data_IF_267508488016
#
_entry.id   IF_267508488016
#
_cell.length_a   1.000
_cell.length_b   1.000
_cell.length_c   1.000
_cell.angle_alpha   90.00
_cell.angle_beta   90.00
_cell.angle_gamma   90.00
#
_symmetry.space_group_name_H-M   'P 1'
#
loop_
_entity.id
_entity.type
_entity.pdbx_description
1 polymer ?
#
# COMPACT_ATOMS: atom_id res chain seq x y z
N UNK A 1 12.13 47.61 12.46
CA UNK A 1 13.15 46.74 12.62
C UNK A 1 13.21 45.39 12.17
N UNK A 2 13.22 45.15 10.64
CA UNK A 2 13.32 43.85 10.03
C UNK A 2 13.93 42.59 10.65
N UNK A 3 13.14 41.66 11.04
CA UNK A 3 14.33 40.32 11.29
C UNK A 3 13.47 39.13 10.44
N UNK A 4 14.77 38.75 9.49
CA UNK A 4 14.95 38.25 8.68
C UNK A 4 15.59 36.85 9.65
N UNK A 5 14.36 35.69 9.66
CA UNK A 5 14.45 34.29 10.16
C UNK A 5 14.72 33.25 8.98
N UNK A 6 15.96 32.41 8.72
CA UNK A 6 15.90 31.17 8.10
C UNK A 6 16.82 30.16 8.62
N UNK A 7 15.14 28.98 8.65
CA UNK A 7 15.71 28.25 9.62
C UNK A 7 15.64 26.77 8.56
N UNK A 8 16.84 26.52 8.22
CA UNK A 8 16.54 25.21 7.00
C UNK A 8 17.15 23.61 8.68
N UNK A 9 16.73 22.87 8.57
CA UNK A 9 16.65 21.98 9.41
C UNK A 9 16.50 20.55 8.32
N UNK A 10 17.43 19.83 8.11
CA UNK A 10 17.90 18.32 7.77
C UNK A 10 18.02 17.91 8.52
N UNK A 11 17.34 16.30 8.31
CA UNK A 11 17.38 15.14 8.88
C UNK A 11 17.65 14.16 8.62
N UNK A 12 19.05 13.42 8.47
CA UNK A 12 19.08 11.93 8.33
C UNK A 12 19.11 10.80 8.47
N UNK A 13 18.37 9.82 9.02
CA UNK A 13 18.50 8.60 9.51
C UNK A 13 18.74 7.22 9.18
N UNK A 14 19.84 6.93 9.17
CA UNK A 14 20.55 5.83 8.29
C UNK A 14 20.42 4.72 9.43
N UNK A 15 19.59 3.21 9.38
CA UNK A 15 19.45 2.48 10.76
C UNK A 15 19.90 1.07 9.37
N UNK A 16 20.87 0.51 10.07
CA UNK A 16 21.18 -0.99 9.37
C UNK A 16 21.16 -1.94 10.17
N UNK A 17 21.44 -3.22 10.05
CA UNK A 17 21.38 -4.63 10.95
C UNK A 17 20.35 -4.98 11.01
N UNK A 18 20.30 -6.21 11.14
CA UNK A 18 21.50 -7.54 11.55
C UNK A 18 21.07 -8.56 10.91
N UNK A 19 22.27 -9.76 10.81
CA UNK A 19 22.05 -11.12 10.00
C UNK A 19 21.59 -11.70 11.32
N UNK A 20 21.29 -13.31 10.30
CA UNK A 20 20.94 -14.22 11.13
C UNK A 20 21.74 -15.88 10.53
N UNK A 21 22.62 -15.99 11.36
CA UNK A 21 23.34 -17.48 11.33
C UNK A 21 22.95 -18.25 12.19
N UNK A 22 22.06 -19.18 11.49
CA UNK A 22 21.92 -20.43 12.51
C UNK A 22 22.33 -21.60 12.20
N UNK A 23 23.00 -22.18 13.02
CA UNK A 23 23.76 -23.38 13.16
C UNK A 23 23.26 -24.25 13.82
N UNK A 24 21.99 -25.38 13.43
CA UNK A 24 21.45 -26.03 14.04
C UNK A 24 22.89 -27.57 14.51
N UNK A 25 23.43 -27.71 14.84
CA UNK A 25 24.16 -28.93 15.07
C UNK A 25 23.55 -30.25 15.76
N UNK A 26 23.25 -31.53 14.52
CA UNK A 26 22.56 -32.57 15.05
C UNK A 26 23.22 -33.45 15.63
N UNK A 27 23.15 -33.89 17.12
CA UNK A 27 23.89 -34.66 17.97
C UNK A 27 23.06 -36.21 17.23
N UNK A 28 23.81 -36.91 16.61
CA UNK A 28 23.61 -38.47 16.15
C UNK A 28 23.89 -39.22 17.46
N UNK A 29 23.19 -39.78 18.26
CA UNK A 29 24.14 -41.14 19.08
C UNK A 29 23.59 -42.42 18.51
N UNK A 30 24.88 -43.25 18.35
CA UNK A 30 24.56 -44.51 17.91
C UNK A 30 25.40 -45.57 18.81
N UNK A 31 24.28 -46.14 19.14
CA UNK A 31 24.12 -47.16 20.10
C UNK A 31 24.25 -48.54 19.23
N UNK A 32 25.69 -48.97 19.47
CA UNK A 32 26.59 -50.21 18.77
C UNK A 32 26.15 -51.51 19.93
N UNK A 33 25.31 -52.25 19.90
CA UNK A 33 25.33 -53.27 20.92
C UNK A 33 25.09 -54.36 19.68
N UNK A 34 25.97 -54.99 20.14
CA UNK A 34 25.83 -56.72 18.85
C UNK A 34 25.74 -57.81 20.10
N UNK A 35 25.46 -59.06 19.31
CA UNK A 35 25.19 -60.49 19.79
C UNK A 35 23.87 -61.13 19.22
N UNK A 36 24.49 -62.17 18.05
CA UNK A 36 23.77 -62.91 17.41
C UNK A 36 23.38 -63.75 17.95
N UNK A 37 21.70 -64.45 17.74
CA UNK A 37 21.71 -66.03 17.67
C UNK A 37 20.66 -66.10 16.72
N UNK A 38 20.90 -66.88 15.69
CA UNK A 38 20.11 -67.74 14.61
C UNK A 38 18.80 -68.19 15.36
N UNK A 39 17.85 -67.78 15.21
CA UNK A 39 16.37 -68.12 15.48
C UNK A 39 15.88 -67.88 13.91
N UNK A 40 15.64 -68.99 13.34
CA UNK A 40 14.66 -69.30 12.27
C UNK A 40 13.11 -68.95 12.56
N UNK A 41 12.87 -67.27 12.71
CA UNK A 41 11.55 -66.98 13.05
C UNK A 41 11.04 -66.35 11.75
N UNK A 42 9.97 -67.35 11.24
CA UNK A 42 9.02 -67.20 9.61
C UNK A 42 8.70 -65.74 10.05
N UNK A 43 9.14 -64.60 9.82
CA UNK A 43 8.69 -63.05 9.68
C UNK A 43 7.16 -63.16 9.15
N UNK A 44 6.43 -62.91 10.03
CA UNK A 44 5.07 -62.25 9.32
C UNK A 44 5.00 -60.86 8.48
N UNK A 45 4.70 -61.81 7.34
CA UNK A 45 4.61 -60.74 6.65
C UNK A 45 3.76 -59.07 6.66
N UNK A 46 4.24 -58.52 5.93
CA UNK A 46 4.12 -57.22 6.61
C UNK A 46 2.66 -56.80 5.68
N UNK A 47 1.32 -56.76 6.55
CA UNK A 47 0.42 -56.13 5.87
C UNK A 47 0.06 -54.97 5.53
N UNK A 48 0.73 -55.07 3.75
CA UNK A 48 0.43 -53.12 3.33
C UNK A 48 -0.82 -53.15 3.09
N UNK A 49 -1.76 -52.05 3.76
CA UNK A 49 -3.03 -51.88 3.00
C UNK A 49 -2.43 -50.72 1.59
N UNK A 50 -2.72 -51.33 0.87
CA UNK A 50 -2.47 -50.46 -0.33
C UNK A 50 -3.78 -49.51 -0.88
N UNK A 51 -3.95 -48.50 -0.72
CA UNK A 51 -4.80 -47.61 -1.69
C UNK A 51 -6.05 -46.88 -0.19
N UNK A 52 -5.34 -46.65 0.92
CA UNK A 52 -5.85 -45.90 1.76
C UNK A 52 -6.17 -44.40 1.72
N UNK A 53 -7.44 -44.21 1.11
CA UNK A 53 -7.65 -43.06 0.65
C UNK A 53 -8.38 -42.31 2.13
N UNK A 54 -7.53 -41.34 2.50
CA UNK A 54 -7.39 -40.72 3.59
C UNK A 54 -8.32 -39.23 3.01
N UNK A 55 -9.11 -39.11 2.84
CA UNK A 55 -10.58 -37.93 2.37
C UNK A 55 -9.42 -36.92 3.28
N UNK A 56 -8.81 -35.85 2.60
CA UNK A 56 -8.14 -34.73 3.20
C UNK A 56 -9.21 -33.74 3.99
N UNK A 57 -9.30 -33.45 5.16
CA UNK A 57 -9.71 -33.07 5.86
C UNK A 57 -10.10 -31.47 5.29
N UNK A 58 -11.24 -30.94 5.55
CA UNK A 58 -10.84 -29.59 5.00
C UNK A 58 -10.49 -28.72 5.96
N UNK A 59 -9.53 -28.28 4.84
CA UNK A 59 -8.86 -27.20 5.87
C UNK A 59 -9.16 -25.77 5.17
N UNK A 60 -9.72 -25.09 6.72
CA UNK A 60 -9.82 -23.58 6.51
C UNK A 60 -8.79 -23.13 6.32
N UNK A 61 -8.36 -22.26 4.70
CA UNK A 61 -7.24 -21.30 4.51
C UNK A 61 -7.84 -19.76 4.83
N UNK A 62 -7.02 -19.36 5.13
CA UNK A 62 -6.75 -17.60 5.09
C UNK A 62 -6.12 -17.24 4.33
N UNK A 63 -7.21 -16.92 3.20
CA UNK A 63 -6.70 -16.23 1.62
C UNK A 63 -6.76 -14.76 2.13
N UNK A 64 -5.63 -13.32 1.53
CA UNK A 64 -5.88 -12.54 1.83
C UNK A 64 -6.22 -11.90 0.37
N UNK A 65 -7.56 -11.07 0.35
CA UNK A 65 -8.36 -10.40 -0.53
C UNK A 65 -7.79 -8.57 -0.72
N UNK A 66 -7.99 -8.40 -1.62
CA UNK A 66 -7.87 -6.62 -1.57
C UNK A 66 -8.87 -6.07 -1.99
N UNK A 67 -9.62 -5.37 -0.54
CA UNK A 67 -10.74 -4.93 -0.96
C UNK A 67 -10.71 -2.99 -1.01
N UNK A 68 -11.54 -2.12 -1.71
CA UNK A 68 -11.42 -0.80 -1.60
C UNK A 68 -12.62 -0.55 -0.75
N UNK A 69 -12.14 1.03 -0.19
CA UNK A 69 -13.49 1.42 0.65
C UNK A 69 -12.62 3.46 0.16
N UNK A 70 -14.07 3.80 0.11
CA UNK A 70 -14.03 5.30 -0.45
C UNK A 70 -14.15 5.95 1.33
N UNK A 71 -13.17 6.79 1.41
CA UNK A 71 -12.92 7.42 2.39
C UNK A 71 -13.26 9.15 2.11
N UNK A 72 -14.18 9.93 2.76
CA UNK A 72 -14.01 11.62 2.34
C UNK A 72 -12.97 12.16 3.51
N UNK A 73 -12.34 13.30 3.48
CA UNK A 73 -11.54 13.65 3.87
C UNK A 73 -11.22 14.98 3.66
N UNK A 74 -11.71 15.97 4.66
CA UNK A 74 -11.29 17.10 4.11
C UNK A 74 -9.60 17.26 4.29
N UNK A 75 -9.80 18.52 3.52
CA UNK A 75 -7.66 18.37 2.79
C UNK A 75 -7.99 20.06 2.61
N UNK A 76 -6.62 21.00 2.80
CA UNK A 76 -6.36 21.81 2.20
C UNK A 76 -5.43 21.41 1.08
N UNK A 77 -5.82 22.44 0.13
CA UNK A 77 -5.25 23.13 -1.37
C UNK A 77 -4.35 24.00 -1.23
N UNK A 78 -3.13 23.89 -1.43
CA UNK A 78 -2.03 24.82 -1.99
C UNK A 78 -1.50 24.98 -3.19
N UNK A 79 -1.56 26.26 -3.88
CA UNK A 79 -1.07 25.83 -5.21
C UNK A 79 0.24 26.86 -5.74
N UNK A 80 0.89 26.76 -6.31
CA UNK A 80 2.34 27.85 -6.61
C UNK A 80 2.26 27.56 -7.87
N UNK A 81 2.70 28.86 -8.90
CA UNK A 81 3.15 28.52 -10.34
C UNK A 81 4.92 28.26 -10.45
N UNK A 82 5.22 27.58 -11.07
CA UNK A 82 6.75 26.87 -11.34
C UNK A 82 7.01 27.73 -12.35
N UNK A 83 7.98 29.03 -12.86
CA UNK A 83 8.49 29.49 -13.89
C UNK A 83 9.35 28.36 -14.42
N UNK A 84 9.90 28.67 -16.14
CA UNK A 84 11.09 28.29 -16.24
C UNK A 84 12.51 28.26 -16.02
N UNK A 85 12.66 28.91 -14.76
CA UNK A 85 13.81 28.88 -13.97
C UNK A 85 13.66 27.87 -12.94
N UNK A 86 12.35 27.23 -12.53
CA UNK A 86 12.03 26.80 -11.39
C UNK A 86 11.85 27.88 -10.22
N UNK A 87 11.45 29.36 -10.49
CA UNK A 87 11.33 30.08 -9.07
C UNK A 87 9.61 29.80 -8.83
N UNK A 88 9.18 30.14 -7.77
CA UNK A 88 7.77 29.47 -7.75
C UNK A 88 7.25 30.74 -7.58
N UNK A 89 6.26 30.89 -7.81
CA UNK A 89 5.46 32.70 -8.34
C UNK A 89 3.91 32.18 -7.65
N UNK A 90 3.33 32.55 -7.04
CA UNK A 90 1.69 33.21 -6.32
C UNK A 90 0.78 32.60 -7.81
N UNK A 91 0.15 31.27 -7.49
CA UNK A 91 -1.09 30.40 -8.36
C UNK A 91 -2.52 31.79 -8.32
N UNK A 92 -2.58 32.12 -9.60
CA UNK A 92 -3.96 32.53 -9.29
C UNK A 92 -5.42 31.82 -9.04
N UNK A 93 -6.12 32.09 -8.08
CA UNK A 93 -7.51 31.74 -7.69
C UNK A 93 -8.03 32.20 -8.63
N UNK A 94 -9.36 31.12 -9.23
CA UNK A 94 -10.41 31.75 -10.01
C UNK A 94 -11.53 31.65 -9.22
N UNK A 95 -11.79 31.45 -8.66
CA UNK A 95 -12.89 31.83 -7.22
C UNK A 95 -12.42 32.28 -5.79
N UNK A 96 -13.13 32.90 -5.57
CA UNK A 96 -13.08 34.14 -4.03
C UNK A 96 -13.07 32.83 -3.14
N UNK A 97 -12.85 33.02 -1.73
CA UNK A 97 -13.07 32.39 -0.53
C UNK A 97 -12.16 31.09 -0.20
N UNK A 98 -12.13 30.58 0.87
CA UNK A 98 -11.01 29.46 1.40
C UNK A 98 -11.87 28.45 0.76
N UNK A 99 -13.09 28.12 1.04
CA UNK A 99 -13.99 27.01 1.30
C UNK A 99 -14.30 26.88 -0.44
N UNK A 100 -14.08 25.72 -0.79
CA UNK A 100 -14.82 25.06 -1.74
C UNK A 100 -16.13 23.94 -1.60
N UNK A 101 -17.28 24.18 -2.05
CA UNK A 101 -18.32 23.36 -2.19
C UNK A 101 -18.18 22.28 -2.81
N UNK A 102 -18.77 21.06 -2.14
CA UNK A 102 -18.58 19.99 -2.41
C UNK A 102 -19.14 19.59 -4.37
N UNK A 103 -20.44 20.37 -4.16
CA UNK A 103 -21.01 20.88 -5.70
C UNK A 103 -20.53 21.54 -6.54
N UNK A 104 -19.04 22.53 -6.75
CA UNK A 104 -18.57 22.85 -7.06
C UNK A 104 -17.91 22.29 -7.91
N UNK A 105 -18.06 22.50 -9.27
CA UNK A 105 -17.76 21.92 -10.72
C UNK A 105 -16.79 23.24 -11.40
N UNK A 106 -15.10 23.09 -11.38
CA UNK A 106 -14.91 24.57 -11.75
C UNK A 106 -13.22 23.99 -12.01
N UNK A 107 -12.74 25.33 -12.36
CA UNK A 107 -11.17 25.84 -11.77
C UNK A 107 -11.36 26.35 -10.61
N UNK A 108 -10.17 25.84 -10.05
CA UNK A 108 -9.87 26.15 -8.61
C UNK A 108 -8.32 27.10 -8.65
N UNK A 109 -7.63 26.89 -9.24
CA UNK A 109 -6.10 27.41 -9.91
C UNK A 109 -5.69 27.67 -11.06
N UNK A 110 -4.82 28.89 -11.25
CA UNK A 110 -4.36 28.79 -12.77
C UNK A 110 -2.96 29.13 -12.63
N UNK A 111 -2.18 28.83 -13.10
CA UNK A 111 -0.98 29.70 -14.39
C UNK A 111 -0.77 30.92 -14.88
N UNK A 112 0.20 31.30 -14.78
CA UNK A 112 0.13 32.35 -15.88
C UNK A 112 1.04 31.58 -17.25
N UNK A 113 0.62 32.34 -18.32
CA UNK A 113 1.28 31.29 -19.37
C UNK A 113 2.73 31.38 -19.21
N UNK A 114 3.32 30.43 -19.63
CA UNK A 114 4.33 29.50 -19.87
C UNK A 114 4.89 29.06 -18.26
N UNK A 115 4.16 29.06 -17.38
CA UNK A 115 4.68 28.59 -16.04
C UNK A 115 3.87 27.49 -15.33
N UNK A 116 4.30 26.21 -15.04
CA UNK A 116 3.90 25.37 -14.77
C UNK A 116 3.18 25.04 -13.51
N UNK A 117 1.46 24.58 -13.36
CA UNK A 117 0.97 24.51 -11.93
C UNK A 117 1.56 23.40 -11.13
N UNK A 118 1.89 23.83 -9.79
CA UNK A 118 1.90 22.56 -8.85
C UNK A 118 1.13 22.97 -7.29
N UNK A 119 0.58 22.13 -7.13
CA UNK A 119 -0.65 22.16 -5.88
C UNK A 119 -0.13 21.02 -5.06
N UNK A 120 0.18 20.89 -3.58
CA UNK A 120 0.09 20.57 -2.69
C UNK A 120 -1.06 20.35 -2.00
N UNK A 121 -1.42 19.20 -1.70
CA UNK A 121 -2.53 18.57 -0.59
C UNK A 121 -2.13 18.51 1.01
N UNK A 122 -2.40 18.86 1.76
CA UNK A 122 -2.04 18.79 3.23
C UNK A 122 -3.23 18.14 4.30
N UNK A 123 -3.63 17.85 5.10
CA UNK A 123 -4.66 17.96 5.97
C UNK A 123 -4.85 18.86 6.94
N UNK A 124 -3.81 19.67 6.97
CA UNK A 124 -3.53 20.60 7.79
C UNK A 124 -3.19 21.89 6.77
N UNK A 125 -3.21 23.32 7.24
CA UNK A 125 -2.55 24.40 6.81
C UNK A 125 -1.38 24.42 7.56
N UNK A 126 -0.07 24.40 6.50
CA UNK A 126 1.20 24.25 7.07
C UNK A 126 1.15 22.58 7.49
N UNK A 127 0.87 21.96 7.22
CA UNK A 127 1.78 20.50 7.17
C UNK A 127 1.87 19.99 6.34
N UNK A 128 2.84 18.78 6.05
CA UNK A 128 3.22 18.00 5.21
C UNK A 128 1.87 17.64 4.12
N UNK A 129 2.68 18.00 3.01
CA UNK A 129 1.47 17.78 1.75
C UNK A 129 2.11 16.60 0.71
N UNK A 130 1.30 15.81 -0.14
CA UNK A 130 1.63 15.30 -1.44
C UNK A 130 1.71 16.34 -2.60
N UNK A 131 2.64 16.39 -2.99
CA UNK A 131 2.63 17.53 -4.02
C UNK A 131 2.72 17.02 -5.50
N UNK A 132 1.67 17.40 -6.67
CA UNK A 132 1.53 17.10 -7.84
C UNK A 132 1.86 18.39 -9.07
N UNK A 133 2.33 17.73 -9.91
CA UNK A 133 2.59 18.88 -11.27
C UNK A 133 1.40 18.72 -12.15
N UNK A 134 1.21 19.78 -12.56
CA UNK A 134 0.72 19.82 -14.17
C UNK A 134 1.04 20.19 -15.08
N UNK A 135 0.78 20.36 -16.31
CA UNK A 135 1.47 20.49 -17.36
C UNK A 135 1.73 21.96 -17.51
N UNK A 136 1.87 22.61 -18.44
CA UNK A 136 1.89 24.26 -19.02
C UNK A 136 0.60 24.50 -19.58
N UNK A 137 0.49 25.64 -19.08
CA UNK A 137 -1.46 25.82 -19.56
C UNK A 137 -2.28 25.00 -18.94
N UNK A 138 -2.30 24.11 -18.02
CA UNK A 138 -3.14 22.67 -17.41
C UNK A 138 -3.82 24.10 -15.83
N UNK A 139 -4.99 24.30 -16.00
CA UNK A 139 -5.96 24.54 -14.76
C UNK A 139 -5.60 23.19 -13.61
N UNK A 140 -5.63 23.73 -12.38
CA UNK A 140 -6.26 22.42 -11.61
C UNK A 140 -8.09 22.34 -11.48
N UNK A 141 -8.77 21.89 -11.25
CA UNK A 141 -9.70 21.11 -11.74
C UNK A 141 -10.68 20.87 -10.70
N UNK A 142 -11.62 20.91 -9.88
CA UNK A 142 -12.22 20.28 -9.44
C UNK A 142 -13.66 19.48 -9.54
N UNK A 143 -13.47 18.45 -9.86
CA UNK A 143 -14.56 17.43 -10.59
C UNK A 143 -15.62 17.25 -9.43
N UNK A 144 -16.32 16.63 -10.27
CA UNK A 144 -17.80 15.87 -9.53
C UNK A 144 -17.22 14.64 -8.49
N UNK A 145 -17.58 14.42 -7.31
CA UNK A 145 -16.87 13.78 -6.25
C UNK A 145 -15.83 13.92 -5.33
N UNK A 146 -15.54 15.50 -5.63
CA UNK A 146 -13.94 15.69 -4.40
C UNK A 146 -12.96 15.31 -5.22
N UNK A 147 -13.21 15.02 -6.50
CA UNK A 147 -11.82 14.69 -7.99
C UNK A 147 -10.87 15.74 -8.12
N UNK A 148 -9.40 16.07 -8.05
CA UNK A 148 -8.78 17.15 -8.03
C UNK A 148 -8.12 16.32 -9.44
N UNK A 149 -8.37 17.21 -10.92
CA UNK A 149 -7.63 16.88 -12.14
C UNK A 149 -6.85 17.67 -12.71
N UNK A 150 -5.71 18.10 -13.69
CA UNK A 150 -4.94 18.74 -14.20
C UNK A 150 -5.89 18.77 -15.76
N UNK A 151 -6.24 19.87 -16.07
CA UNK A 151 -7.06 20.27 -17.32
C UNK A 151 -6.83 21.23 -17.69
N UNK A 152 -6.62 21.36 -19.47
CA UNK A 152 -6.46 22.18 -20.35
C UNK A 152 -7.49 23.10 -19.60
N UNK A 153 -6.42 24.49 -19.26
CA UNK A 153 -7.17 26.18 -18.66
C UNK A 153 -8.40 27.01 -20.07
N UNK A 154 -9.44 26.98 -19.27
CA UNK A 154 -10.54 27.85 -20.24
C UNK A 154 -9.81 28.49 -20.91
N UNK A 155 -10.09 29.20 -22.40
CA UNK A 155 -9.65 30.26 -22.50
C UNK A 155 -10.35 31.52 -21.92
N UNK A 156 -9.42 32.41 -21.63
CA UNK A 156 -9.75 33.98 -21.42
C UNK A 156 -8.78 34.66 -22.06
N UNK A 157 -9.27 36.37 -21.47
CA UNK A 157 -7.96 37.02 -21.89
C UNK A 157 -6.52 37.26 -21.83
N UNK A 158 -5.59 37.19 -21.98
CA UNK A 158 -3.91 37.00 -21.92
C UNK A 158 -3.82 37.76 -20.62
N UNK A 159 -4.37 38.48 -19.84
CA UNK A 159 -4.30 39.25 -18.89
C UNK A 159 -5.45 38.57 -17.65
N UNK A 160 -5.98 37.78 -17.73
CA UNK A 160 -7.18 37.42 -16.91
C UNK A 160 -6.29 36.50 -15.55
N UNK A 161 -5.27 35.82 -15.64
CA UNK A 161 -4.40 35.08 -14.19
C UNK A 161 -3.86 36.43 -13.51
N UNK A 162 -3.38 37.42 -14.04
CA UNK A 162 -2.73 38.39 -13.18
C UNK A 162 -4.21 39.52 -12.53
N UNK A 163 -5.06 39.98 -13.50
CA UNK A 163 -6.05 40.39 -13.29
C UNK A 163 -7.13 39.08 -11.72
N UNK A 164 -6.65 38.29 -11.74
CA UNK A 164 -7.34 37.16 -11.04
C UNK A 164 -6.03 37.46 -9.70
N UNK A 165 -5.30 37.46 -9.75
CA UNK A 165 -4.45 37.63 -8.56
C UNK A 165 -4.65 39.00 -8.10
N UNK A 166 -4.85 39.84 -8.53
CA UNK A 166 -5.23 41.41 -7.95
C UNK A 166 -6.82 41.01 -6.79
N UNK A 167 -7.53 40.30 -7.49
CA UNK A 167 -9.03 40.29 -7.11
C UNK A 167 -9.29 39.42 -6.06
N UNK A 168 -8.64 38.00 -6.46
CA UNK A 168 -8.57 36.96 -5.05
C UNK A 168 -7.62 37.07 -4.03
N UNK A 169 -6.14 37.50 -4.79
CA UNK A 169 -5.06 36.86 -4.27
C UNK A 169 -4.37 35.42 -4.58
N UNK A 170 -2.66 35.08 -4.00
CA UNK A 170 -2.28 33.78 -3.73
C UNK A 170 -3.23 33.18 -2.39
N UNK A 171 -3.59 32.01 -2.34
CA UNK A 171 -3.91 31.75 -0.97
C UNK A 171 -4.22 29.66 -1.36
N UNK A 172 -5.06 29.53 0.15
CA UNK A 172 -5.13 28.47 -0.05
C UNK A 172 -6.67 27.91 -0.20
N UNK A 173 -7.01 27.08 -0.40
CA UNK A 173 -8.30 26.13 -0.61
C UNK A 173 -8.62 24.85 0.40
N UNK A 174 -9.86 24.83 0.82
CA UNK A 174 -10.13 23.49 1.56
C UNK A 174 -11.00 23.12 0.99
N UNK A 175 -11.55 21.67 0.94
CA UNK A 175 -12.28 21.16 0.36
C UNK A 175 -12.50 19.34 0.97
N UNK A 176 -13.30 18.85 0.64
CA UNK A 176 -13.47 17.17 0.50
C UNK A 176 -13.42 16.55 -0.69
N UNK A 177 -12.27 15.85 -0.27
CA UNK A 177 -11.40 15.12 -1.37
C UNK A 177 -11.88 13.97 -0.75
N UNK A 178 -11.83 12.78 -1.94
CA UNK A 178 -12.88 11.56 -2.17
C UNK A 178 -11.30 10.96 -2.53
N UNK A 179 -11.16 10.21 -1.32
CA UNK A 179 -9.95 9.38 -2.02
C UNK A 179 -10.05 7.21 -1.86
N UNK A 180 -10.16 6.76 -2.55
CA UNK A 180 -10.15 5.57 -2.95
C UNK A 180 -8.95 4.40 -2.24
N UNK A 181 -9.10 3.66 -0.62
CA UNK A 181 -8.05 3.48 -0.66
C UNK A 181 -8.04 1.76 -0.14
N UNK A 182 -7.23 0.76 -0.96
CA UNK A 182 -7.10 -1.01 -1.18
C UNK A 182 -6.88 -1.00 0.47
N UNK A 183 -7.12 -1.77 0.71
CA UNK A 183 -7.21 -2.72 1.88
C UNK A 183 -6.93 -4.02 2.13
N UNK A 184 -5.89 -5.02 2.55
CA UNK A 184 -5.56 -6.10 2.63
C UNK A 184 -7.17 -6.68 3.85
N UNK A 185 -7.87 -7.77 3.05
CA UNK A 185 -9.12 -8.04 4.25
C UNK A 185 -8.51 -9.61 3.65
N UNK A 186 -8.94 -10.46 4.95
CA UNK A 186 -8.80 -11.83 4.65
C UNK A 186 -10.30 -12.88 4.94
N UNK A 187 -10.37 -13.62 4.06
CA UNK A 187 -11.60 -14.24 3.75
C UNK A 187 -11.12 -15.86 4.29
N UNK A 188 -11.80 -16.53 4.82
CA UNK A 188 -11.54 -17.91 5.07
C UNK A 188 -12.38 -19.06 3.58
N UNK A 189 -11.34 -19.40 3.50
CA UNK A 189 -12.01 -20.39 1.88
C UNK A 189 -11.29 -21.82 2.64
N UNK A 190 -12.82 -22.27 2.33
CA UNK A 190 -12.52 -24.14 2.50
C UNK A 190 -11.41 -24.86 1.05
N UNK A 191 -10.35 -25.38 1.64
CA UNK A 191 -9.91 -25.53 0.64
C UNK A 191 -9.72 -27.07 0.96
N UNK A 192 -9.80 -28.69 -0.32
CA UNK A 192 -9.82 -29.62 0.01
C UNK A 192 -8.14 -30.06 0.09
N UNK A 193 -8.40 -30.48 1.28
CA UNK A 193 -6.46 -31.09 1.05
C UNK A 193 -6.34 -32.16 0.24
N UNK A 194 -5.41 -32.27 -0.42
CA UNK A 194 -5.08 -32.48 -1.30
C UNK A 194 -5.01 -34.27 -0.98
N UNK A 195 -5.59 -35.36 -1.37
CA UNK A 195 -5.46 -36.39 -0.27
C UNK A 195 -4.01 -37.07 -0.96
N UNK A 196 -3.28 -37.53 0.49
CA UNK A 196 -2.09 -37.91 0.35
C UNK A 196 -2.54 -39.69 0.18
N UNK A 197 -1.93 -40.16 -0.81
CA UNK A 197 -1.68 -41.87 -1.30
C UNK A 197 -0.39 -42.19 -0.11
N UNK A 198 -1.01 -42.33 1.19
CA UNK A 198 0.01 -42.95 2.13
C UNK A 198 0.17 -44.42 2.27
N UNK A 199 1.17 -45.31 1.96
CA UNK A 199 1.58 -46.62 2.19
C UNK A 199 1.98 -46.31 3.97
N UNK A 200 0.56 -46.97 5.28
CA UNK A 200 0.49 -46.92 6.29
C UNK A 200 1.50 -48.81 6.60
N UNK A 201 2.37 -49.18 7.01
CA UNK A 201 2.71 -50.38 7.36
C UNK A 201 2.28 -50.10 9.02
N UNK A 202 1.67 -51.49 9.41
CA UNK A 202 1.86 -51.41 10.65
C UNK A 202 2.36 -53.09 11.24
N UNK A 203 3.18 -52.12 11.94
CA UNK A 203 4.38 -53.18 12.79
C UNK A 203 3.43 -53.62 13.65
N UNK A 204 2.42 -54.86 13.65
CA UNK A 204 2.12 -54.80 15.39
C UNK A 204 1.56 -56.47 14.85
N UNK A 205 2.66 -57.20 15.13
CA UNK A 205 2.16 -58.62 14.94
C UNK A 205 1.96 -59.37 16.21
N UNK A 206 0.88 -59.77 16.75
CA UNK A 206 0.49 -60.30 17.86
C UNK A 206 1.04 -61.71 17.86
N UNK A 207 2.13 -61.83 19.17
CA UNK A 207 2.38 -63.11 19.50
C UNK A 207 2.30 -64.69 18.76
N UNK A 208 3.21 -65.09 17.99
CA UNK A 208 3.31 -66.12 17.76
C UNK A 208 3.32 -67.48 18.85
N UNK A 209 2.66 -68.26 17.92
CA UNK A 209 2.63 -69.33 19.69
C UNK A 209 3.26 -70.58 19.52
N UNK A 210 4.09 -70.69 20.49
CA UNK A 210 5.42 -71.40 20.86
C UNK A 210 5.09 -73.10 20.50
N UNK A 211 5.48 -74.02 19.91
CA UNK A 211 5.23 -75.72 20.07
C UNK A 211 6.90 -76.50 20.04
#
# INVERSE_FOLDING_TARGET
MNVNVNVNANASANASARAWAGSRAASTVIVAGGGGAYFNVDQPYPTTIQGLNVQGGMQMVRVPFTASRRIEKQVVLQAVCIDDRNVPHPASQVVPGRDVADSYDGELYRCLAGTKLQWTVSEAEGAAGETTACNKGDALWHGAGGRLECRPEKQARQCNERSLLRRYGAGVKVLTMIREETYTEYREEMVEGAASTGMIMMDGGVGGRVF
#
